data_IF_620272776177
#
_entry.id   IF_620272776177
#
_cell.length_a   1.000
_cell.length_b   1.000
_cell.length_c   1.000
_cell.angle_alpha   90.00
_cell.angle_beta   90.00
_cell.angle_gamma   90.00
#
_symmetry.space_group_name_H-M   'P 1'
#
loop_
_entity.id
_entity.type
_entity.pdbx_description
1 polymer ?
#
# COMPACT_ATOMS: atom_id res chain seq x y z
N UNK A 1 -11.33 21.78 -7.93
CA UNK A 1 -10.87 20.96 -9.29
C UNK A 1 -12.38 21.03 -9.53
N UNK A 2 -12.52 21.20 -11.29
CA UNK A 2 -13.56 20.84 -12.36
C UNK A 2 -13.45 19.47 -13.01
N UNK A 3 -14.42 18.47 -12.67
CA UNK A 3 -13.79 17.15 -13.66
C UNK A 3 -12.50 17.32 -15.04
N UNK A 4 -12.71 18.30 -15.80
CA UNK A 4 -12.39 18.51 -16.46
C UNK A 4 -10.87 18.55 -16.40
N UNK A 5 -10.46 19.54 -15.23
CA UNK A 5 -9.14 19.54 -14.68
C UNK A 5 -8.42 18.55 -14.05
N UNK A 6 -9.29 17.79 -13.82
CA UNK A 6 -8.92 16.17 -13.17
C UNK A 6 -8.50 15.51 -14.13
N UNK A 7 -9.19 15.32 -15.29
CA UNK A 7 -9.28 14.29 -16.64
C UNK A 7 -7.74 14.57 -17.10
N UNK A 8 -7.60 15.83 -17.07
CA UNK A 8 -6.36 16.48 -18.03
C UNK A 8 -5.28 15.96 -17.63
N UNK A 9 -5.07 16.28 -16.04
CA UNK A 9 -4.07 15.78 -15.35
C UNK A 9 -3.76 14.45 -15.17
N UNK A 10 -4.58 13.43 -15.31
CA UNK A 10 -4.87 11.86 -15.19
C UNK A 10 -4.04 11.71 -17.10
N UNK A 11 -4.85 12.55 -18.03
CA UNK A 11 -4.04 12.35 -19.40
C UNK A 11 -2.91 12.81 -19.54
N UNK A 12 -1.88 14.00 -18.50
CA UNK A 12 -0.82 13.80 -18.90
C UNK A 12 -0.08 13.24 -17.97
N UNK A 13 -0.54 12.61 -16.95
CA UNK A 13 0.47 11.82 -16.10
C UNK A 13 0.22 10.01 -17.03
N UNK A 14 -0.70 9.93 -17.83
CA UNK A 14 -0.63 8.91 -18.35
C UNK A 14 0.21 9.09 -19.79
N UNK A 15 0.43 10.26 -20.38
CA UNK A 15 1.06 10.54 -21.57
C UNK A 15 2.85 10.40 -21.12
N UNK A 16 3.12 10.80 -19.99
CA UNK A 16 4.25 10.85 -19.35
C UNK A 16 4.82 9.74 -18.70
N UNK A 17 3.71 8.18 -18.30
CA UNK A 17 4.36 7.33 -18.06
C UNK A 17 4.38 6.77 -19.84
N UNK A 18 3.72 6.96 -20.45
CA UNK A 18 4.31 6.27 -21.49
C UNK A 18 5.67 6.80 -22.24
N UNK A 19 5.78 8.00 -22.19
CA UNK A 19 7.10 8.54 -22.78
C UNK A 19 8.16 7.95 -21.96
N UNK A 20 8.51 7.89 -20.35
CA UNK A 20 9.57 7.85 -19.75
C UNK A 20 9.41 6.51 -18.90
N UNK A 21 8.37 6.04 -18.90
CA UNK A 21 8.39 4.89 -18.19
C UNK A 21 7.89 4.67 -16.29
N UNK A 22 7.11 3.68 -15.93
CA UNK A 22 6.75 4.15 -15.01
C UNK A 22 8.03 4.08 -13.75
N UNK A 23 9.36 3.33 -14.27
CA UNK A 23 10.22 3.75 -13.19
C UNK A 23 11.26 4.89 -12.95
N UNK A 24 11.26 5.25 -14.55
CA UNK A 24 11.46 7.03 -14.28
C UNK A 24 10.90 7.98 -13.64
N UNK A 25 9.45 7.66 -13.94
CA UNK A 25 8.42 8.65 -13.34
C UNK A 25 8.37 8.54 -12.02
N UNK A 26 8.69 7.31 -11.31
CA UNK A 26 8.47 6.81 -10.14
C UNK A 26 10.05 8.09 -8.95
N UNK A 27 11.30 7.80 -9.91
CA UNK A 27 12.50 8.65 -9.44
C UNK A 27 12.20 9.64 -9.32
N UNK A 28 11.17 10.42 -10.71
CA UNK A 28 11.26 11.85 -10.76
C UNK A 28 10.42 12.53 -9.72
N UNK A 29 9.44 11.48 -9.11
CA UNK A 29 8.72 11.82 -8.20
C UNK A 29 9.16 11.87 -6.92
N UNK A 30 10.27 10.73 -6.71
CA UNK A 30 10.93 10.63 -5.21
C UNK A 30 11.28 12.08 -4.84
N UNK A 31 12.24 12.62 -5.52
CA UNK A 31 13.19 13.76 -5.70
C UNK A 31 12.13 14.85 -5.32
N UNK A 32 10.69 15.15 -5.60
CA UNK A 32 10.41 16.17 -5.08
C UNK A 32 9.33 15.87 -3.73
N UNK A 33 8.95 14.76 -3.51
CA UNK A 33 8.92 14.53 -2.43
C UNK A 33 9.43 14.90 -0.94
N UNK A 34 8.69 15.20 -0.07
CA UNK A 34 9.43 15.46 1.50
C UNK A 34 9.31 14.39 2.55
N UNK A 35 9.81 14.37 3.12
CA UNK A 35 10.38 12.89 4.16
C UNK A 35 8.97 12.55 4.42
N UNK A 36 7.82 12.96 4.84
CA UNK A 36 6.89 12.35 5.59
C UNK A 36 5.90 12.25 3.95
N UNK A 37 5.90 13.02 3.00
CA UNK A 37 5.37 12.48 1.96
C UNK A 37 5.91 10.99 1.57
N UNK A 38 6.95 10.58 1.51
CA UNK A 38 7.84 9.49 0.81
C UNK A 38 7.20 8.66 2.08
N UNK A 39 7.20 8.64 3.14
CA UNK A 39 6.86 7.19 4.14
C UNK A 39 5.11 7.14 4.27
N UNK A 40 4.61 8.69 3.47
CA UNK A 40 3.13 8.13 3.27
C UNK A 40 3.17 7.35 1.77
N UNK A 41 3.84 8.02 1.09
CA UNK A 41 3.79 7.00 -0.68
C UNK A 41 4.01 5.53 -0.20
N UNK A 42 5.20 5.27 0.37
CA UNK A 42 5.23 3.90 0.81
C UNK A 42 3.96 2.96 1.34
N UNK A 43 3.54 3.53 2.53
CA UNK A 43 2.47 3.17 3.37
C UNK A 43 1.28 3.01 2.37
N UNK A 44 1.40 4.35 1.41
CA UNK A 44 0.12 3.49 0.56
C UNK A 44 0.39 2.56 -0.62
N UNK A 45 1.88 2.35 -0.54
CA UNK A 45 1.68 1.34 -1.43
C UNK A 45 1.94 -0.50 -0.89
N UNK A 46 2.51 -0.29 0.17
CA UNK A 46 2.14 -1.35 1.33
C UNK A 46 0.49 -1.82 1.39
N UNK A 47 -0.32 -0.62 1.48
CA UNK A 47 -1.72 -1.18 1.76
C UNK A 47 -2.10 -1.62 0.80
N UNK A 48 -2.21 -0.49 -0.85
CA UNK A 48 -2.69 -1.24 -1.66
C UNK A 48 -2.30 -3.03 -1.54
N UNK A 49 -1.04 -3.33 -1.99
CA UNK A 49 -0.30 -4.60 -2.00
C UNK A 49 -0.95 -5.66 -0.78
N UNK A 50 -1.08 -5.15 0.05
CA UNK A 50 -1.61 -5.72 1.75
C UNK A 50 -3.56 -6.62 1.29
N UNK A 51 -3.67 -5.19 0.72
CA UNK A 51 -5.61 -5.10 0.38
C UNK A 51 -5.89 -6.48 -0.29
N UNK A 52 -5.00 -6.98 -1.56
CA UNK A 52 -5.02 -8.40 -2.25
C UNK A 52 -5.12 -9.29 -1.80
N UNK A 53 -3.82 -8.96 -0.39
CA UNK A 53 -3.74 -10.42 0.55
C UNK A 53 -2.70 -10.32 0.87
N UNK A 54 -1.81 -11.44 1.35
CA UNK A 54 -0.08 -11.91 2.07
C UNK A 54 0.88 -11.16 1.04
N UNK A 55 1.39 -10.49 1.56
CA UNK A 55 2.81 -10.15 0.01
C UNK A 55 3.04 -11.47 -0.62
N UNK A 56 3.26 -11.27 -1.19
CA UNK A 56 3.92 -12.39 -2.58
C UNK A 56 5.46 -11.44 -2.74
N UNK A 57 6.55 -12.92 -3.13
CA UNK A 57 7.92 -12.79 -3.19
C UNK A 57 7.81 -11.16 -4.08
N UNK A 58 7.19 -11.53 -5.03
CA UNK A 58 8.00 -9.99 -5.96
C UNK A 58 6.83 -8.94 -5.78
N UNK A 59 5.50 -8.49 -4.80
CA UNK A 59 5.40 -7.54 -4.29
C UNK A 59 7.11 -7.41 -3.05
N UNK A 60 7.34 -8.10 -2.01
CA UNK A 60 8.39 -7.54 -1.53
C UNK A 60 9.49 -7.29 -1.47
N UNK A 61 9.48 -7.66 -3.22
CA UNK A 61 10.91 -7.02 -3.69
C UNK A 61 11.04 -5.52 -4.35
N UNK A 62 9.36 -5.30 -5.04
CA UNK A 62 8.83 -4.14 -5.26
C UNK A 62 9.47 -2.84 -4.06
N UNK A 63 8.22 -3.59 -2.62
CA UNK A 63 8.33 -2.54 -1.85
C UNK A 63 10.17 -2.05 -1.02
N UNK A 64 10.91 -3.11 -1.66
CA UNK A 64 12.19 -3.36 -0.90
C UNK A 64 12.85 -1.90 -2.02
N UNK A 65 12.38 -2.27 -2.98
CA UNK A 65 13.14 -1.19 -4.04
C UNK A 65 12.51 0.20 -3.62
N UNK A 66 11.34 0.34 -3.55
CA UNK A 66 10.57 1.72 -3.51
C UNK A 66 10.88 2.08 -2.06
N UNK A 67 11.14 1.51 -1.19
CA UNK A 67 11.96 1.77 -0.09
C UNK A 67 13.50 2.58 0.10
N UNK A 68 14.34 1.82 -0.62
CA UNK A 68 15.69 2.65 -1.06
C UNK A 68 15.46 3.53 -2.14
N UNK A 69 13.77 3.65 -2.83
CA UNK A 69 13.94 4.51 -3.50
C UNK A 69 13.56 6.19 -2.75
N UNK A 70 12.67 5.76 -2.32
CA UNK A 70 12.04 7.21 -1.21
C UNK A 70 12.99 6.85 0.03
N UNK A 71 14.29 6.69 -0.15
CA UNK A 71 15.18 6.98 0.97
C UNK A 71 15.07 6.60 2.45
N UNK A 72 13.70 5.46 2.52
CA UNK A 72 13.28 4.79 3.72
C UNK A 72 13.80 3.58 4.23
N UNK A 73 14.26 4.14 5.97
CA UNK A 73 15.25 3.14 6.42
C UNK A 73 14.27 1.73 6.54
N UNK A 74 14.80 0.91 6.48
CA UNK A 74 14.37 -0.96 6.93
C UNK A 74 13.67 -0.62 8.16
N UNK A 75 14.11 -0.05 9.12
CA UNK A 75 13.13 0.18 9.86
C UNK A 75 11.86 0.69 9.94
N UNK A 76 11.74 1.96 9.60
CA UNK A 76 10.67 2.45 8.99
C UNK A 76 9.62 2.01 7.95
N UNK A 77 10.10 0.78 7.13
CA UNK A 77 9.67 0.15 6.36
C UNK A 77 8.54 -0.87 7.17
N UNK A 78 9.65 -1.47 7.93
CA UNK A 78 8.78 -2.43 8.22
C UNK A 78 8.00 -2.58 9.42
N UNK A 79 7.86 -1.15 10.40
CA UNK A 79 6.88 -0.24 10.89
C UNK A 79 5.94 -0.49 10.22
N UNK A 80 5.55 0.20 9.06
CA UNK A 80 4.96 0.42 8.36
C UNK A 80 4.49 -1.57 7.85
N UNK A 81 5.24 -1.71 7.51
CA UNK A 81 4.18 -3.32 6.81
C UNK A 81 3.81 -4.08 7.75
N UNK A 82 4.52 -3.97 9.40
CA UNK A 82 3.53 -4.49 10.30
C UNK A 82 2.13 -4.08 10.59
N UNK A 83 2.09 -2.70 10.75
CA UNK A 83 0.86 -2.14 10.85
C UNK A 83 -0.29 -2.71 9.41
N UNK A 84 0.06 -2.79 8.66
CA UNK A 84 -0.86 -3.46 7.98
C UNK A 84 -1.19 -5.06 7.22
N UNK A 85 0.00 -5.86 8.38
CA UNK A 85 0.01 -7.20 8.79
C UNK A 85 -1.30 -7.31 10.05
N UNK A 86 -1.36 -6.36 10.58
CA UNK A 86 -2.04 -6.22 12.01
C UNK A 86 -3.71 -5.67 11.35
N UNK A 87 -3.47 -5.23 10.22
CA UNK A 87 -4.92 -4.31 9.94
C UNK A 87 -5.60 -5.44 9.17
N UNK A 88 -4.89 -6.44 8.53
CA UNK A 88 -5.28 -6.94 7.33
C UNK A 88 -5.58 -8.77 7.82
N UNK A 89 -5.23 -8.49 9.53
CA UNK A 89 -5.21 -10.12 10.04
C UNK A 89 -6.62 -10.60 9.40
N UNK A 90 -6.46 -11.81 9.11
CA UNK A 90 -7.77 -12.88 9.20
C UNK A 90 -8.37 -12.60 10.85
N UNK A 91 -9.58 -12.14 10.87
CA UNK A 91 -10.38 -12.09 12.17
C UNK A 91 -10.43 -13.54 12.06
N UNK A 92 -9.80 -14.22 12.79
CA UNK A 92 -9.85 -15.95 13.91
C UNK A 92 -11.35 -15.77 14.86
N UNK A 93 -12.45 -15.62 14.05
CA UNK A 93 -13.65 -15.52 15.42
C UNK A 93 -13.86 -16.96 15.29
N UNK A 94 -13.05 -17.81 16.36
CA UNK A 94 -13.76 -18.99 17.20
C UNK A 94 -14.45 -18.55 18.18
N UNK A 95 -15.45 -18.10 18.06
CA UNK A 95 -17.25 -17.87 18.50
C UNK A 95 -17.87 -19.20 17.90
N UNK A 96 -16.99 -20.04 19.31
CA UNK A 96 -18.00 -21.67 19.75
C UNK A 96 -19.07 -21.21 20.24
N UNK A 97 -20.08 -20.71 19.46
CA UNK A 97 -21.50 -20.58 20.26
C UNK A 97 -21.79 -22.03 20.57
N UNK A 98 -21.51 -22.11 22.29
CA UNK A 98 -22.16 -22.55 22.44
C UNK A 98 -23.87 -22.76 22.63
N UNK A 99 -24.25 -23.87 21.93
CA UNK A 99 -25.60 -23.82 21.73
C UNK A 99 -26.20 -24.86 23.28
N UNK A 100 -26.45 -24.42 24.28
CA UNK A 100 -26.81 -24.67 25.68
C UNK A 100 -28.23 -25.69 25.22
N UNK A 101 -28.65 -26.20 25.06
CA UNK A 101 -29.76 -27.50 24.53
C UNK A 101 -30.37 -27.08 25.53
N UNK A 102 -31.85 -25.73 25.26
CA UNK A 102 -33.22 -26.24 25.98
C UNK A 102 -33.70 -26.98 26.35
N UNK A 103 -33.80 -27.84 27.46
CA UNK A 103 -34.58 -28.60 28.13
C UNK A 103 -35.99 -28.34 28.35
N UNK A 104 -36.57 -28.18 27.49
CA UNK A 104 -38.21 -27.64 28.04
C UNK A 104 -38.77 -29.37 28.91
N UNK A 105 -39.00 -28.77 29.99
CA UNK A 105 -39.75 -29.47 31.29
C UNK A 105 -41.51 -29.35 30.83
#
# INVERSE_FOLDING_TARGET
MADGEMIALLDELLELRRSVGAHQMMLHAAKCLTKAQSMTAYAMASELMRSDGPFEPDERYFLDHLAVTLEISKFEAQRIDTVFEIFHASLTLSSTIEVTPFVVV
#
